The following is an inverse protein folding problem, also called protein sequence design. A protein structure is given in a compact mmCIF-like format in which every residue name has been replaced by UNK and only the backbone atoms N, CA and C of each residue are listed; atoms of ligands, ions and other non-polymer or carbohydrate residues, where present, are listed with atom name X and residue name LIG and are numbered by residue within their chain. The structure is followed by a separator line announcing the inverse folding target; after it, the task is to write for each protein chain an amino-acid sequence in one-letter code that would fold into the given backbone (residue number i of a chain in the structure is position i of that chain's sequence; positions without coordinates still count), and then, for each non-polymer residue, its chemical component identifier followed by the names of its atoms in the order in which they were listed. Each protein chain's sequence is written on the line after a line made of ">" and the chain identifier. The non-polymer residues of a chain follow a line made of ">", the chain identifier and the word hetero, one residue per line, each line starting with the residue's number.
data_IF_806859097303
#
_entry.id   IF_806859097303
#
_cell.length_a   1.000
_cell.length_b   1.000
_cell.length_c   1.000
_cell.angle_alpha   90.00
_cell.angle_beta   90.00
_cell.angle_gamma   90.00
#
_symmetry.space_group_name_H-M   'P 1'
#
loop_
_entity.id
_entity.type
_entity.pdbx_description
1 polymer ?
#
# COMPACT_ATOMS: atom_id res chain seq x y z
N UNK A 1 10.48 4.94 -15.25
CA UNK A 1 10.81 3.25 -14.53
C UNK A 1 9.20 2.88 -13.92
N UNK A 2 8.85 3.80 -13.25
CA UNK A 2 7.20 3.28 -12.96
C UNK A 2 6.24 2.69 -13.94
N UNK A 3 6.15 3.10 -14.71
CA UNK A 3 5.21 2.41 -15.86
C UNK A 3 5.37 0.98 -15.90
N UNK A 4 6.39 0.15 -16.03
CA UNK A 4 6.35 -1.14 -16.20
C UNK A 4 6.19 -2.10 -14.92
N UNK A 5 5.85 -1.75 -13.75
CA UNK A 5 6.34 -2.49 -12.36
C UNK A 5 4.87 -2.60 -11.98
N UNK A 6 4.15 -1.65 -12.49
CA UNK A 6 2.66 -1.19 -12.04
C UNK A 6 1.44 -2.64 -12.82
N UNK A 7 1.61 -2.79 -13.85
CA UNK A 7 0.77 -4.42 -15.03
C UNK A 7 0.95 -5.19 -13.93
N UNK A 8 2.18 -6.14 -13.76
CA UNK A 8 2.41 -7.12 -12.87
C UNK A 8 2.02 -7.52 -12.21
N UNK A 9 2.01 -5.87 -10.92
CA UNK A 9 1.68 -6.30 -9.52
C UNK A 9 -0.22 -6.43 -10.00
N UNK A 10 -0.91 -5.55 -10.69
CA UNK A 10 -2.35 -5.34 -10.83
C UNK A 10 -2.28 -7.31 -11.53
N UNK A 11 -1.65 -7.43 -12.47
CA UNK A 11 -2.00 -9.16 -13.20
C UNK A 11 -1.80 -9.79 -11.70
N UNK A 12 -1.06 -9.89 -10.90
CA UNK A 12 -0.80 -10.75 -10.15
C UNK A 12 -2.04 -10.68 -9.07
N UNK A 13 -2.56 -9.16 -8.36
CA UNK A 13 -3.46 -9.32 -7.51
C UNK A 13 -5.07 -9.62 -8.20
N UNK A 14 -4.98 -9.59 -9.97
CA UNK A 14 -6.92 -10.18 -10.19
C UNK A 14 -6.44 -11.80 -10.45
N UNK A 15 -5.22 -12.74 -10.65
CA UNK A 15 -5.04 -14.12 -9.99
C UNK A 15 -5.03 -14.52 -8.90
N UNK A 16 -5.16 -13.53 -7.99
CA UNK A 16 -5.11 -14.20 -6.57
C UNK A 16 -5.98 -14.98 -6.73
N UNK A 17 -6.11 -16.28 -5.84
CA UNK A 17 -7.26 -16.96 -5.50
C UNK A 17 -7.42 -16.80 -4.10
N UNK A 18 -6.18 -16.58 -2.91
CA UNK A 18 -6.50 -17.15 -1.31
C UNK A 18 -6.45 -15.84 -0.55
N UNK A 19 -4.86 -15.32 -1.42
CA UNK A 19 -4.45 -14.22 -0.31
C UNK A 19 -3.43 -13.11 -1.46
N UNK A 20 -3.92 -11.61 -0.85
CA UNK A 20 -2.74 -10.51 -1.36
C UNK A 20 -2.54 -9.73 -0.26
N UNK A 21 -1.24 -9.78 0.08
CA UNK A 21 -0.40 -9.01 0.78
C UNK A 21 0.19 -7.86 0.06
N UNK A 22 0.22 -6.88 0.30
CA UNK A 22 0.82 -5.15 0.07
C UNK A 22 1.34 -4.47 0.95
N UNK A 23 2.76 -4.33 0.70
CA UNK A 23 3.43 -3.84 1.87
C UNK A 23 4.26 -2.35 0.66
N UNK A 24 3.77 -1.15 1.45
CA UNK A 24 4.31 -0.31 0.67
C UNK A 24 4.59 1.32 1.20
N UNK A 25 5.73 1.88 1.17
CA UNK A 25 6.09 2.96 1.51
C UNK A 25 5.13 4.12 1.33
N UNK A 26 4.81 4.28 0.14
CA UNK A 26 4.13 5.41 -0.65
C UNK A 26 2.53 4.98 -1.30
N UNK A 27 1.82 5.54 -1.33
CA UNK A 27 0.60 5.16 -1.46
C UNK A 27 -0.35 7.04 -1.49
N UNK A 28 -0.62 7.34 -2.63
CA UNK A 28 -1.40 8.14 -2.91
C UNK A 28 -2.56 8.18 -3.61
N UNK A 29 -3.84 9.09 -3.65
CA UNK A 29 -4.68 9.08 -4.36
C UNK A 29 -4.63 9.69 -5.78
N UNK A 30 -4.03 9.23 -6.57
CA UNK A 30 -3.43 9.51 -7.93
C UNK A 30 -4.01 8.21 -8.64
N UNK A 31 -4.03 8.42 -10.29
CA UNK A 31 -4.35 7.23 -10.98
C UNK A 31 -3.82 5.97 -10.64
N UNK A 32 -2.83 5.91 -10.18
CA UNK A 32 -2.28 4.76 -10.02
C UNK A 32 -2.53 4.32 -8.99
N UNK A 33 -2.91 5.12 -6.98
CA UNK A 33 -3.46 4.66 -6.39
C UNK A 33 -4.63 3.99 -6.36
N UNK A 34 -5.45 4.84 -6.82
CA UNK A 34 -6.94 4.49 -7.37
C UNK A 34 -6.71 3.27 -8.37
N UNK A 35 -6.27 3.23 -9.39
CA UNK A 35 -5.88 1.75 -10.11
C UNK A 35 -5.92 0.41 -9.14
N UNK A 36 -4.62 0.81 -7.88
CA UNK A 36 -4.49 0.11 -7.46
C UNK A 36 -5.75 -0.78 -5.94
N UNK A 37 -6.30 0.49 -5.98
CA UNK A 37 -7.61 0.53 -5.06
C UNK A 37 -8.22 -0.58 -6.03
N UNK A 38 -8.93 -0.39 -6.95
CA UNK A 38 -9.82 -1.00 -7.80
C UNK A 38 -9.47 -2.29 -7.60
N UNK A 39 -8.44 -2.75 -7.71
CA UNK A 39 -8.11 -4.24 -8.12
C UNK A 39 -8.14 -4.78 -6.73
N UNK A 40 -7.67 -4.05 -5.58
CA UNK A 40 -7.75 -4.75 -4.10
C UNK A 40 -9.52 -4.84 -4.13
N UNK A 41 -10.02 -3.59 -4.21
CA UNK A 41 -11.51 -4.17 -3.87
C UNK A 41 -12.09 -5.29 -4.40
N UNK A 42 -11.63 -5.20 -5.73
CA UNK A 42 -11.85 -6.64 -6.56
C UNK A 42 -11.36 -7.80 -6.04
N UNK A 43 -10.21 -8.03 -5.52
CA UNK A 43 -10.01 -9.03 -4.99
C UNK A 43 -10.77 -9.61 -3.53
N UNK A 44 -10.87 -8.53 -2.76
CA UNK A 44 -11.86 -8.66 -1.64
C UNK A 44 -13.10 -9.50 -1.78
N UNK A 45 -13.87 -8.74 -2.89
CA UNK A 45 -14.58 -8.92 -3.40
C UNK A 45 -14.83 -10.38 -3.56
N UNK A 46 -13.81 -10.73 -4.49
CA UNK A 46 -13.74 -12.52 -5.08
C UNK A 46 -13.70 -13.29 -3.79
N UNK A 47 -13.74 -12.56 -2.98
CA UNK A 47 -13.30 -13.85 -1.01
C UNK A 47 -12.04 -13.83 -1.24
N UNK A 48 -11.30 -13.22 -1.77
CA UNK A 48 -9.73 -13.13 -1.65
C UNK A 48 -9.18 -12.30 -0.15
N UNK A 49 -8.82 -12.99 0.71
CA UNK A 49 -7.84 -12.08 1.91
C UNK A 49 -6.79 -11.44 1.20
N UNK A 50 -7.27 -9.89 1.91
CA UNK A 50 -6.41 -9.23 1.29
C UNK A 50 -5.82 -7.95 2.52
N UNK A 51 -4.74 -7.83 2.64
CA UNK A 51 -4.02 -6.97 3.50
C UNK A 51 -2.93 -5.91 2.73
N UNK A 52 -3.42 -4.77 3.18
CA UNK A 52 -2.63 -3.72 2.69
C UNK A 52 -1.86 -3.27 4.10
N UNK A 53 -0.35 -2.55 3.79
CA UNK A 53 0.46 -1.75 5.41
C UNK A 53 0.97 -0.78 4.29
N UNK A 54 0.73 0.77 4.52
CA UNK A 54 1.53 1.46 3.89
C UNK A 54 2.25 2.51 5.45
N UNK A 55 3.33 3.13 5.64
CA UNK A 55 4.46 3.51 6.00
C UNK A 55 3.17 4.97 6.43
N UNK A 56 2.98 5.47 7.82
CA UNK A 56 2.20 6.45 7.89
C UNK A 56 2.96 8.09 7.30
N UNK A 57 3.81 7.72 6.76
CA UNK A 57 4.44 9.18 6.80
C UNK A 57 4.29 9.18 5.25
N UNK A 58 4.41 8.36 4.26
CA UNK A 58 4.26 8.34 2.87
C UNK A 58 2.51 8.09 2.23
N UNK A 59 2.00 8.15 3.19
CA UNK A 59 0.21 7.92 2.79
C UNK A 59 -0.60 8.43 3.74
N UNK A 60 0.01 9.98 4.74
CA UNK A 60 -0.66 10.85 5.46
C UNK A 60 -2.21 11.14 4.73
N UNK A 61 -2.01 11.47 3.37
CA UNK A 61 -3.34 12.12 2.37
C UNK A 61 -4.23 11.14 1.90
N UNK A 62 -4.34 9.75 2.10
CA UNK A 62 -5.29 9.24 2.04
C UNK A 62 -6.86 9.68 3.15
N UNK A 63 -7.60 9.83 1.89
CA UNK A 63 -9.40 10.18 2.31
C UNK A 63 -9.79 9.10 3.05
N UNK A 64 -10.11 9.29 4.25
CA UNK A 64 -11.34 8.29 4.77
C UNK A 64 -12.40 7.57 3.35
N UNK A 65 -12.66 7.92 2.67
CA UNK A 65 -13.46 7.66 1.92
C UNK A 65 -12.77 6.34 0.83
N UNK A 66 -11.45 6.37 0.75
CA UNK A 66 -10.98 5.71 -0.10
C UNK A 66 -10.26 4.20 0.83
N UNK A 67 -10.21 4.57 2.06
CA UNK A 67 -10.02 3.68 2.95
C UNK A 67 -10.79 2.81 3.60
N UNK A 68 -12.18 3.35 3.82
CA UNK A 68 -13.45 3.04 4.38
C UNK A 68 -14.14 2.35 3.16
N UNK A 69 -13.77 2.50 2.17
CA UNK A 69 -14.52 1.30 0.89
C UNK A 69 -13.39 0.08 1.25
N UNK A 70 -12.04 0.10 1.10
CA UNK A 70 -11.41 -1.00 1.15
C UNK A 70 -11.84 -2.12 2.78
N UNK A 71 -11.87 -1.33 3.51
CA UNK A 71 -12.20 -1.57 5.08
C UNK A 71 -13.81 -2.47 4.73
N UNK A 72 -14.48 -1.47 4.42
CA UNK A 72 -16.17 -2.47 4.17
C UNK A 72 -15.64 -3.72 3.30
N UNK A 73 -15.16 -3.62 2.10
CA UNK A 73 -14.93 -4.99 1.40
C UNK A 73 -14.10 -6.37 2.56
N UNK A 74 -13.49 -5.73 3.37
CA UNK A 74 -13.03 -6.44 4.09
C UNK A 74 -11.61 -6.58 3.71
N UNK A 75 -10.79 -5.35 3.68
CA UNK A 75 -9.49 -5.42 3.30
C UNK A 75 -9.36 -5.14 4.71
N UNK A 76 -8.15 -5.55 5.70
CA UNK A 76 -7.60 -5.25 6.28
C UNK A 76 -6.24 -4.07 5.53
N UNK A 77 -6.40 -2.45 6.38
CA UNK A 77 -5.63 -1.95 6.12
C UNK A 77 -5.03 -1.31 7.44
N UNK A 78 -3.75 -1.04 7.18
CA UNK A 78 -2.92 -0.72 8.41
C UNK A 78 -2.08 0.46 8.21
N UNK A 79 -1.63 1.00 8.94
CA UNK A 79 -1.08 2.43 8.91
C UNK A 79 0.74 1.91 10.14
N UNK A 80 1.25 1.47 9.46
CA UNK A 80 2.68 1.29 10.30
C UNK A 80 2.79 2.80 10.10
N UNK A 81 2.99 3.46 11.61
CA UNK A 81 3.88 4.79 12.27
C UNK A 81 5.23 4.32 12.79
N UNK A 82 6.21 4.62 12.12
CA UNK A 82 7.61 3.91 12.69
C UNK A 82 8.16 4.76 14.26
N UNK A 83 7.17 5.88 14.79
CA UNK A 83 7.28 6.11 16.18
C UNK A 83 6.39 7.60 15.79
N UNK A 84 5.84 8.07 17.42
CA UNK A 84 5.05 9.03 17.33
C UNK A 84 6.21 10.67 17.37
N UNK A 85 5.21 11.62 16.81
CA UNK A 85 5.66 13.00 17.41
C UNK A 85 5.81 13.22 18.48
N UNK A 86 7.14 13.39 18.34
CA UNK A 86 7.73 14.44 19.83
C UNK A 86 7.91 15.17 19.60
N UNK A 87 7.12 16.46 20.55
CA UNK A 87 7.65 17.93 21.03
C UNK A 87 7.61 18.50 19.70
N UNK A 88 6.51 18.65 18.40
CA UNK A 88 5.91 19.04 17.03
C UNK A 88 7.74 19.07 16.23
N UNK A 89 9.09 18.58 16.67
CA UNK A 89 9.97 19.23 16.01
C UNK A 89 9.94 17.63 15.10
N UNK A 90 10.40 17.76 13.65
CA UNK A 90 10.64 16.38 13.03
C UNK A 90 12.42 16.52 13.02
N UNK A 91 12.54 15.42 13.55
CA UNK A 91 14.04 15.15 14.15
C UNK A 91 14.95 14.28 12.56
N UNK A 92 13.78 13.81 11.81
CA UNK A 92 14.69 12.73 10.97
C UNK A 92 13.82 12.53 9.68
N UNK A 93 14.20 14.07 9.17
CA UNK A 93 13.64 13.94 7.69
C UNK A 93 14.83 13.54 6.77
N UNK A 94 15.98 12.91 6.99
CA UNK A 94 16.88 12.22 5.92
C UNK A 94 17.66 10.90 6.00
N UNK A 95 16.50 9.75 7.00
CA UNK A 95 17.10 8.83 6.80
C UNK A 95 16.58 7.80 5.61
N UNK A 96 17.01 8.02 4.37
CA UNK A 96 17.04 7.15 3.28
C UNK A 96 17.07 5.98 3.18
N UNK A 97 16.63 4.82 3.63
CA UNK A 97 17.22 3.29 3.45
C UNK A 97 17.15 2.51 1.96
N UNK A 98 17.90 3.15 1.71
CA UNK A 98 18.38 2.41 0.06
C UNK A 98 18.59 1.12 -0.22
N UNK A 99 18.00 0.05 1.08
CA UNK A 99 18.81 -1.17 1.05
C UNK A 99 17.96 -2.19 -0.66
N UNK A 100 18.83 -2.29 -1.41
CA UNK A 100 18.59 -2.95 -2.58
C UNK A 100 18.96 -4.23 -1.82
N UNK A 101 18.64 -5.54 -2.13
CA UNK A 101 19.35 -6.95 -1.98
C UNK A 101 18.98 -7.89 -3.50
N UNK A 102 20.54 -8.12 -4.25
CA UNK A 102 19.84 -9.26 -5.26
C UNK A 102 21.12 -9.75 -4.89
N UNK A 103 19.92 -11.16 -5.07
CA UNK A 103 21.34 -12.34 -4.36
C UNK A 103 20.57 -13.82 -5.60
N UNK A 104 20.62 -13.75 -6.38
CA UNK A 104 20.77 -15.38 -7.17
C UNK A 104 21.78 -15.98 -6.59
N UNK A 105 21.29 -17.30 -6.50
CA UNK A 105 22.00 -18.58 -5.74
C UNK A 105 21.20 -19.89 -6.02
#
# INVERSE_FOLDING_TARGET
>A
MAKRFFPRVFGAIQRAERTVLIETFILFEDDVGNALHRELLAAAQRGVRVEVMVDGYGSAELSDKFVNSLTSAGVRFIYYDPRPLVMGMRTNVFRRLHRKTVGGG
#
